data_IF_983099058901
#
_entry.id   IF_983099058901
#
_cell.length_a   1.000
_cell.length_b   1.000
_cell.length_c   1.000
_cell.angle_alpha   90.00
_cell.angle_beta   90.00
_cell.angle_gamma   90.00
#
_symmetry.space_group_name_H-M   'P 1'
#
loop_
_entity.id
_entity.type
_entity.pdbx_description
1 polymer ?
#
# COMPACT_ATOMS: atom_id res chain seq x y z
N UNK A 1 -1.49 -9.73 -0.63
CA UNK A 1 -0.50 -10.24 -1.28
C UNK A 1 -0.01 -11.80 -0.94
N UNK A 2 0.92 -12.06 -1.87
CA UNK A 2 0.83 -13.78 -0.93
C UNK A 2 2.45 -13.99 -1.33
N UNK A 3 2.90 -14.83 -0.91
CA UNK A 3 4.84 -15.15 -0.91
C UNK A 3 5.19 -15.14 0.65
N UNK A 4 6.30 -16.00 0.74
CA UNK A 4 7.08 -16.11 1.76
C UNK A 4 7.52 -14.72 2.40
N UNK A 5 7.64 -14.00 1.76
CA UNK A 5 8.37 -12.38 1.82
C UNK A 5 7.31 -11.83 2.89
N UNK A 6 6.00 -12.16 2.25
CA UNK A 6 4.98 -10.94 2.97
C UNK A 6 4.46 -11.92 4.22
N UNK A 7 4.72 -13.45 4.29
CA UNK A 7 4.01 -13.61 5.61
C UNK A 7 4.13 -12.79 7.03
N UNK A 8 5.53 -12.76 7.48
CA UNK A 8 5.67 -12.15 8.41
C UNK A 8 5.02 -10.91 8.59
N UNK A 9 4.37 -10.22 7.86
CA UNK A 9 3.57 -9.04 7.38
C UNK A 9 2.25 -9.36 7.93
N UNK A 10 1.76 -10.30 8.03
CA UNK A 10 0.58 -10.49 8.41
C UNK A 10 0.48 -10.05 10.34
N UNK A 11 1.25 -10.53 11.09
CA UNK A 11 1.40 -9.52 12.32
C UNK A 11 1.37 -7.84 11.90
N UNK A 12 0.28 -7.61 12.93
CA UNK A 12 -0.13 -5.66 12.63
C UNK A 12 1.18 -5.30 13.54
N UNK A 13 1.93 -5.54 14.39
CA UNK A 13 3.24 -4.99 14.75
C UNK A 13 4.29 -5.05 14.06
N UNK A 14 4.83 -5.84 13.35
CA UNK A 14 5.18 -6.07 11.95
C UNK A 14 5.10 -5.38 10.98
N UNK A 15 3.66 -5.24 10.92
CA UNK A 15 3.18 -4.53 9.44
C UNK A 15 3.82 -3.14 9.14
N UNK A 16 3.64 -2.39 10.82
CA UNK A 16 3.26 -1.10 11.55
C UNK A 16 4.70 -0.64 11.30
N UNK A 17 5.73 -1.58 11.15
CA UNK A 17 7.19 -1.10 10.80
C UNK A 17 7.81 -0.95 9.56
N UNK A 18 6.64 -0.42 8.98
CA UNK A 18 7.15 -0.22 7.38
C UNK A 18 8.16 1.49 7.56
N UNK A 19 9.16 1.62 6.66
CA UNK A 19 9.79 2.71 6.02
C UNK A 19 9.26 3.36 4.88
N UNK A 20 9.69 4.80 4.29
CA UNK A 20 9.68 4.81 2.74
C UNK A 20 10.68 5.00 2.75
N UNK A 21 11.58 4.04 1.51
CA UNK A 21 12.54 4.13 0.85
C UNK A 21 12.85 5.49 0.14
N UNK A 22 13.40 6.48 0.06
CA UNK A 22 13.53 7.60 -0.46
C UNK A 22 14.46 7.90 -1.99
N UNK A 23 15.12 6.94 -2.21
CA UNK A 23 15.57 6.57 -3.51
C UNK A 23 14.73 5.57 -4.29
N UNK A 24 14.31 4.67 -4.31
CA UNK A 24 12.84 3.98 -4.74
C UNK A 24 11.34 4.19 -4.81
N UNK A 25 11.48 5.21 -3.67
CA UNK A 25 9.92 5.79 -3.77
C UNK A 25 8.91 5.22 -3.27
N UNK A 26 9.31 3.91 -2.45
CA UNK A 26 8.59 2.71 -2.33
C UNK A 26 8.15 2.72 -0.45
N UNK A 27 7.73 2.01 -0.22
CA UNK A 27 7.36 1.28 1.42
C UNK A 27 8.23 0.32 1.78
N UNK A 28 9.20 -0.03 2.29
CA UNK A 28 9.68 -1.11 2.58
C UNK A 28 9.72 -1.80 4.27
N UNK A 29 10.62 -2.96 4.15
CA UNK A 29 9.79 -3.73 5.49
C UNK A 29 11.30 -4.02 5.69
N UNK A 30 12.06 -4.57 6.92
CA UNK A 30 13.14 -4.97 7.21
C UNK A 30 13.41 -6.43 6.59
N UNK A 31 12.64 -7.42 6.54
CA UNK A 31 12.61 -8.73 5.60
C UNK A 31 12.54 -7.94 4.18
N UNK A 32 12.84 -6.97 3.46
CA UNK A 32 13.03 -6.48 2.11
C UNK A 32 11.78 -6.86 1.07
N UNK A 33 10.54 -7.12 1.88
CA UNK A 33 9.62 -6.77 1.24
C UNK A 33 9.50 -4.90 1.01
N UNK A 34 9.14 -4.83 -0.65
CA UNK A 34 8.88 -3.21 -0.40
C UNK A 34 7.28 -3.25 -1.29
N UNK A 35 6.48 -2.13 -1.37
CA UNK A 35 5.56 -1.55 -2.30
C UNK A 35 5.64 -0.47 -3.00
N UNK A 36 5.55 -0.82 -4.30
CA UNK A 36 5.53 0.76 -4.92
C UNK A 36 4.26 1.19 -4.95
N UNK A 37 4.14 3.00 -4.84
CA UNK A 37 2.99 3.84 -4.75
C UNK A 37 1.78 2.93 -5.83
N UNK A 38 2.37 2.79 -7.15
CA UNK A 38 0.74 2.49 -8.13
C UNK A 38 0.29 0.97 -7.41
N UNK A 39 0.93 0.19 -6.93
CA UNK A 39 0.21 -0.98 -6.41
C UNK A 39 -0.56 -0.79 -5.21
N UNK A 40 -0.41 0.26 -4.24
CA UNK A 40 -1.11 0.72 -3.45
C UNK A 40 -2.09 1.17 -3.64
N UNK A 41 -2.15 2.32 -4.72
CA UNK A 41 -3.26 2.95 -5.24
C UNK A 41 -3.97 1.86 -6.18
N UNK A 42 -3.67 1.22 -6.28
CA UNK A 42 -4.78 -0.07 -7.31
C UNK A 42 -5.22 -0.45 -6.43
N UNK A 43 -4.64 -1.33 -5.40
CA UNK A 43 -5.52 -2.14 -4.08
C UNK A 43 -6.45 -1.11 -3.51
N UNK A 44 -5.96 -0.05 -2.87
CA UNK A 44 -6.92 0.66 -2.40
C UNK A 44 -8.10 1.08 -2.89
N UNK A 45 -7.98 1.56 -4.81
CA UNK A 45 -9.03 2.20 -5.16
C UNK A 45 -9.57 0.84 -6.37
N UNK A 46 -9.07 0.14 -6.40
CA UNK A 46 -9.51 -1.18 -7.88
C UNK A 46 -11.41 -1.43 -7.42
N UNK A 47 -11.62 -1.40 -6.01
CA UNK A 47 -13.02 -1.91 -6.02
C UNK A 47 -13.32 -0.71 -5.15
N UNK A 48 -14.69 -0.56 -5.38
CA UNK A 48 -15.75 1.08 -4.69
C UNK A 48 -15.83 0.63 -3.39
N UNK A 49 -15.46 -0.56 -2.60
CA UNK A 49 -15.92 -1.12 -1.63
C UNK A 49 -15.45 -0.10 -0.12
N UNK A 50 -14.81 1.27 -0.20
CA UNK A 50 -14.65 2.15 0.31
C UNK A 50 -14.96 3.68 -0.02
N UNK A 51 -16.15 4.13 0.41
CA UNK A 51 -16.36 4.99 0.16
C UNK A 51 -15.37 6.22 0.81
N UNK A 52 -14.90 6.27 1.34
CA UNK A 52 -14.13 7.77 2.26
C UNK A 52 -12.89 7.60 1.09
N UNK A 53 -12.34 6.39 0.65
CA UNK A 53 -11.14 6.27 -0.07
C UNK A 53 -11.55 7.25 -1.53
N UNK A 54 -12.50 6.55 -1.98
CA UNK A 54 -13.15 7.27 -3.43
C UNK A 54 -13.05 8.50 -3.64
N UNK A 55 -14.08 8.94 -2.32
CA UNK A 55 -14.40 10.31 -1.97
C UNK A 55 -12.80 11.67 -2.21
N UNK A 56 -11.82 10.91 -1.53
CA UNK A 56 -10.51 11.20 -1.37
C UNK A 56 -10.01 11.10 -2.84
N UNK A 57 -10.07 9.85 -3.70
CA UNK A 57 -9.74 10.01 -4.51
C UNK A 57 -10.23 11.20 -5.79
N UNK A 58 -11.82 11.38 -5.97
CA UNK A 58 -12.20 12.35 -6.48
C UNK A 58 -11.48 13.88 -6.43
N UNK A 59 -11.57 14.06 -5.13
CA UNK A 59 -11.28 15.19 -4.66
C UNK A 59 -9.57 15.54 -5.27
N UNK A 60 -8.76 14.54 -5.44
CA UNK A 60 -7.41 14.60 -6.25
C UNK A 60 -7.64 14.61 -7.06
N UNK A 61 -8.44 14.50 -8.23
CA UNK A 61 -8.77 14.37 -9.47
C UNK A 61 -8.45 13.18 -10.10
N UNK A 62 -8.46 12.06 -9.81
CA UNK A 62 -7.96 10.53 -10.32
C UNK A 62 -9.41 9.89 -10.50
N UNK A 63 -10.59 11.01 -10.46
CA UNK A 63 -11.79 9.89 -11.11
C UNK A 63 -12.69 10.81 -10.95
N UNK A 64 -13.60 10.68 -12.33
CA UNK A 64 -14.72 11.71 -12.34
C UNK A 64 -15.87 11.73 -12.10
#
# INVERSE_FOLDING_TARGET
MKGPVFEPLRDAAEFARFRVDEELETIVWANGADLAPERLYFQAFRNEDDPALQARFRKWGYAE
#
